data_IF_338781572999
#
_entry.id   IF_338781572999
#
_cell.length_a   1.000
_cell.length_b   1.000
_cell.length_c   1.000
_cell.angle_alpha   90.00
_cell.angle_beta   90.00
_cell.angle_gamma   90.00
#
_symmetry.space_group_name_H-M   'P 1'
#
loop_
_entity.id
_entity.type
_entity.pdbx_description
1 polymer ?
#
# COMPACT_ATOMS: atom_id res chain seq x y z
N UNK A 1 -53.52 -18.90 78.57
CA UNK A 1 -53.52 -19.88 77.89
C UNK A 1 -53.79 -20.04 75.85
N UNK A 2 -53.04 -20.41 75.43
CA UNK A 2 -52.75 -20.29 74.26
C UNK A 2 -53.64 -20.93 72.98
N UNK A 3 -54.29 -20.31 72.15
CA UNK A 3 -55.18 -21.38 71.20
C UNK A 3 -55.38 -20.39 69.81
N UNK A 4 -55.12 -20.67 68.35
CA UNK A 4 -54.92 -20.30 67.25
C UNK A 4 -56.31 -20.19 66.24
N UNK A 5 -56.40 -19.07 66.03
CA UNK A 5 -57.16 -18.88 64.26
C UNK A 5 -56.56 -17.30 64.41
N UNK A 6 -56.39 -16.99 62.97
CA UNK A 6 -56.55 -17.40 61.12
C UNK A 6 -58.10 -16.81 60.96
N UNK A 7 -58.23 -16.14 59.49
CA UNK A 7 -57.79 -15.29 59.00
C UNK A 7 -57.51 -13.98 59.14
N UNK A 8 -57.21 -12.72 58.15
CA UNK A 8 -56.67 -12.89 56.53
C UNK A 8 -56.53 -11.38 56.29
N UNK A 9 -55.62 -10.82 54.96
CA UNK A 9 -55.57 -9.78 54.85
C UNK A 9 -54.98 -8.57 54.86
N UNK A 10 -54.22 -7.82 54.15
CA UNK A 10 -53.01 -8.23 52.76
C UNK A 10 -51.75 -8.16 52.32
N UNK A 11 -51.40 -8.80 51.76
CA UNK A 11 -50.28 -8.38 51.73
C UNK A 11 -50.41 -7.53 50.51
N UNK A 12 -49.48 -6.26 50.48
CA UNK A 12 -49.32 -5.35 49.47
C UNK A 12 -48.00 -5.70 49.20
N UNK A 13 -47.64 -6.89 48.09
CA UNK A 13 -46.78 -6.49 47.66
C UNK A 13 -46.02 -5.48 46.12
N UNK A 14 -45.36 -4.57 47.46
CA UNK A 14 -44.55 -3.17 46.19
C UNK A 14 -43.82 -3.69 45.47
N UNK A 15 -44.49 -4.45 44.34
CA UNK A 15 -43.84 -4.98 42.74
C UNK A 15 -43.89 -3.99 41.90
N UNK A 16 -42.96 -2.71 42.43
CA UNK A 16 -41.87 -2.28 41.42
C UNK A 16 -41.03 -2.74 40.59
N UNK A 17 -41.59 -3.54 39.69
CA UNK A 17 -41.23 -4.63 38.65
C UNK A 17 -41.24 -3.70 37.58
N UNK A 18 -40.07 -3.10 37.20
CA UNK A 18 -39.78 -2.00 36.10
C UNK A 18 -40.34 -2.61 34.61
N UNK A 19 -41.29 -3.05 34.68
CA UNK A 19 -41.51 -3.74 32.88
C UNK A 19 -42.78 -2.85 32.30
N UNK A 20 -43.51 -1.89 33.08
CA UNK A 20 -44.94 -1.46 32.55
C UNK A 20 -43.82 -0.34 31.57
N UNK A 21 -42.91 -0.44 30.89
CA UNK A 21 -42.64 0.02 29.89
C UNK A 21 -42.00 -1.09 28.92
N UNK A 22 -42.93 -1.92 28.75
CA UNK A 22 -42.85 -2.65 27.60
C UNK A 22 -43.51 -2.45 26.60
N UNK A 23 -43.24 -2.28 25.32
CA UNK A 23 -44.09 -1.79 24.05
C UNK A 23 -44.59 -2.92 23.72
N UNK A 24 -45.92 -2.33 23.54
CA UNK A 24 -46.47 -3.85 22.35
C UNK A 24 -45.81 -4.25 21.10
N UNK A 25 -45.84 -5.91 21.00
CA UNK A 25 -45.21 -6.10 19.71
C UNK A 25 -45.28 -5.54 18.42
N UNK A 26 -46.42 -4.83 18.46
CA UNK A 26 -46.66 -4.25 17.07
C UNK A 26 -46.24 -2.80 17.23
N UNK A 27 -45.99 -2.49 18.40
CA UNK A 27 -45.02 -0.92 18.64
C UNK A 27 -43.18 -1.26 18.91
N UNK A 28 -43.15 -2.07 19.32
CA UNK A 28 -41.59 -2.38 18.77
C UNK A 28 -41.12 -2.88 17.22
N UNK A 29 -42.74 -3.54 16.68
CA UNK A 29 -42.49 -3.58 14.93
C UNK A 29 -41.97 -2.54 14.47
N UNK A 30 -42.91 -1.71 15.01
CA UNK A 30 -43.38 -0.25 14.25
C UNK A 30 -41.88 1.02 14.64
N UNK A 31 -41.44 0.50 15.62
CA UNK A 31 -40.51 1.53 15.97
C UNK A 31 -38.69 0.93 15.41
N UNK A 32 -38.67 -0.92 14.93
CA UNK A 32 -37.77 -0.97 14.26
C UNK A 32 -38.13 -0.85 13.14
N UNK A 33 -39.20 -0.55 12.28
CA UNK A 33 -39.19 -0.51 10.93
C UNK A 33 -39.42 1.26 10.30
N UNK A 34 -39.48 2.02 11.52
CA UNK A 34 -39.06 3.37 11.41
C UNK A 34 -37.54 3.60 11.19
N UNK A 35 -36.87 2.84 12.08
CA UNK A 35 -35.32 2.46 12.39
C UNK A 35 -34.74 2.52 10.98
N UNK A 36 -35.53 1.22 10.79
CA UNK A 36 -34.38 0.75 9.28
C UNK A 36 -34.93 1.47 8.28
N UNK A 37 -36.07 2.71 8.66
CA UNK A 37 -36.28 3.41 7.56
C UNK A 37 -35.62 4.54 7.06
N UNK A 38 -35.25 4.94 8.77
CA UNK A 38 -34.35 6.24 8.53
C UNK A 38 -32.80 6.23 8.52
N UNK A 39 -32.39 4.76 8.45
CA UNK A 39 -31.00 4.14 8.61
C UNK A 39 -31.13 3.81 6.94
N UNK A 40 -32.31 3.05 5.91
CA UNK A 40 -32.03 3.16 4.89
C UNK A 40 -32.07 4.56 3.79
N UNK A 41 -32.89 5.57 4.20
CA UNK A 41 -32.68 6.85 3.95
C UNK A 41 -31.12 7.81 3.91
N UNK A 42 -30.45 7.75 4.85
CA UNK A 42 -29.19 8.17 5.20
C UNK A 42 -27.93 7.11 4.30
N UNK A 43 -28.16 6.15 3.88
CA UNK A 43 -27.56 5.18 3.25
C UNK A 43 -27.86 5.97 1.73
N UNK A 44 -28.90 6.12 1.53
CA UNK A 44 -29.29 6.20 -0.11
C UNK A 44 -28.73 8.22 -0.40
N UNK A 45 -29.25 8.90 0.63
CA UNK A 45 -28.74 10.57 0.20
C UNK A 45 -27.16 10.26 0.71
N UNK A 46 -26.28 9.16 1.08
CA UNK A 46 -24.79 9.54 0.94
C UNK A 46 -23.85 8.55 0.15
N UNK A 47 -24.85 7.24 -1.12
CA UNK A 47 -24.40 6.58 -1.79
C UNK A 47 -23.61 6.90 -2.77
N UNK A 48 -23.89 7.90 -3.87
CA UNK A 48 -23.15 9.12 -4.57
C UNK A 48 -21.73 9.62 -4.12
N UNK A 49 -22.22 10.07 -2.75
CA UNK A 49 -20.77 11.24 -2.30
C UNK A 49 -19.57 9.98 -1.91
N UNK A 50 -20.28 8.46 -0.63
CA UNK A 50 -19.04 7.88 -0.96
C UNK A 50 -18.46 7.55 -1.92
N UNK A 51 -19.56 6.49 -3.30
CA UNK A 51 -18.68 5.84 -4.62
C UNK A 51 -18.01 7.18 -5.29
N UNK A 52 -18.28 8.11 -5.40
CA UNK A 52 -17.46 9.11 -5.85
C UNK A 52 -16.52 9.55 -5.43
N UNK A 53 -16.42 9.36 -3.58
CA UNK A 53 -15.08 9.82 -2.69
C UNK A 53 -13.95 8.45 -2.96
N UNK A 54 -14.26 7.01 -3.41
CA UNK A 54 -13.62 5.66 -3.50
C UNK A 54 -13.03 5.93 -4.85
N UNK A 55 -13.93 6.16 -5.75
CA UNK A 55 -13.49 6.33 -7.20
C UNK A 55 -12.37 7.74 -7.09
N UNK A 56 -12.26 8.89 -6.29
CA UNK A 56 -11.53 9.83 -6.46
C UNK A 56 -10.49 9.51 -5.83
N UNK A 57 -9.95 8.56 -4.78
CA UNK A 57 -9.06 8.08 -3.98
C UNK A 57 -7.95 7.11 -4.81
N UNK A 58 -9.01 6.05 -5.65
CA UNK A 58 -8.27 5.05 -6.49
C UNK A 58 -7.68 5.96 -7.58
N UNK A 59 -8.29 6.87 -8.14
CA UNK A 59 -7.50 7.38 -8.95
C UNK A 59 -6.55 8.58 -8.71
N UNK A 60 -6.66 9.10 -7.87
CA UNK A 60 -5.40 9.41 -7.20
C UNK A 60 -4.07 8.53 -6.54
N UNK A 61 -4.67 7.54 -6.32
CA UNK A 61 -3.54 6.40 -5.96
C UNK A 61 -2.94 5.78 -7.03
N UNK A 62 -3.85 5.60 -8.06
CA UNK A 62 -3.06 5.00 -9.79
C UNK A 62 -2.33 5.88 -9.98
N UNK A 63 -2.91 7.40 -10.24
CA UNK A 63 -1.31 8.29 -10.78
C UNK A 63 -0.41 8.09 -10.09
N UNK A 64 -0.41 8.60 -8.96
CA UNK A 64 0.94 7.71 -7.70
C UNK A 64 2.03 6.83 -8.15
N UNK A 65 1.18 5.42 -8.32
CA UNK A 65 1.81 4.64 -8.34
C UNK A 65 2.35 4.61 -10.20
N UNK A 66 1.50 4.87 -11.27
CA UNK A 66 2.01 5.27 -12.40
C UNK A 66 3.02 6.46 -12.86
N UNK A 67 3.44 6.99 -12.07
CA UNK A 67 4.09 7.71 -12.16
C UNK A 67 5.39 7.18 -11.39
N UNK A 68 5.79 6.45 -10.07
CA UNK A 68 6.43 5.99 -9.34
C UNK A 68 6.63 4.85 -10.08
N UNK A 69 6.17 4.20 -11.01
CA UNK A 69 6.16 2.99 -11.39
C UNK A 69 7.14 3.42 -12.70
N UNK A 70 7.08 4.38 -13.58
CA UNK A 70 7.81 5.05 -14.65
C UNK A 70 8.72 5.49 -14.06
N UNK A 71 9.45 6.15 -12.93
CA UNK A 71 10.35 6.73 -12.90
C UNK A 71 11.47 5.58 -12.39
N UNK A 72 10.70 4.24 -11.38
CA UNK A 72 11.41 3.38 -10.96
C UNK A 72 12.01 2.23 -11.83
N UNK A 73 10.95 1.86 -13.34
CA UNK A 73 11.23 1.05 -14.31
C UNK A 73 12.85 1.90 -15.36
N UNK A 74 12.33 3.10 -15.38
CA UNK A 74 13.62 3.97 -16.30
C UNK A 74 15.37 3.77 -15.27
N UNK A 75 14.75 4.09 -13.44
CA UNK A 75 16.35 4.14 -12.89
C UNK A 75 16.87 2.93 -13.65
N UNK A 76 15.40 1.47 -12.58
CA UNK A 76 16.14 -0.27 -12.85
C UNK A 76 16.56 -0.44 -14.05
N UNK A 77 16.00 -0.44 -15.21
CA UNK A 77 16.13 -0.84 -16.48
C UNK A 77 17.84 0.14 -16.66
N UNK A 78 17.90 1.33 -16.24
CA UNK A 78 19.57 1.84 -16.68
C UNK A 78 20.31 1.07 -16.04
N UNK A 79 20.26 0.31 -14.94
CA UNK A 79 21.26 -0.19 -13.92
C UNK A 79 20.82 -2.16 -14.54
N UNK A 80 19.91 -2.31 -14.49
CA UNK A 80 20.43 -3.74 -14.96
C UNK A 80 20.69 -3.89 -16.58
N UNK A 81 20.61 -3.26 -17.11
CA UNK A 81 20.99 -2.91 -18.86
C UNK A 81 22.95 -2.65 -18.33
N UNK A 82 23.03 -2.51 -17.49
CA UNK A 82 24.76 -2.24 -17.61
C UNK A 82 25.64 -3.61 -16.82
N UNK A 83 24.40 -3.77 -15.53
CA UNK A 83 25.00 -5.00 -14.93
C UNK A 83 24.53 -6.49 -15.75
N UNK A 84 24.11 -6.50 -17.11
CA UNK A 84 23.71 -7.31 -17.56
C UNK A 84 24.70 -7.64 -18.54
N UNK A 85 25.15 -6.33 -19.24
CA UNK A 85 26.69 -6.64 -20.35
C UNK A 85 27.87 -6.35 -19.87
N UNK A 86 27.70 -5.91 -18.69
CA UNK A 86 29.16 -6.37 -17.72
C UNK A 86 29.29 -7.91 -17.18
N UNK A 87 28.44 -8.31 -16.77
CA UNK A 87 27.84 -10.00 -16.67
C UNK A 87 28.25 -10.76 -17.65
N UNK A 88 27.94 -10.76 -19.18
CA UNK A 88 28.00 -11.12 -20.19
C UNK A 88 29.40 -10.89 -20.86
N UNK A 89 29.95 -9.89 -20.57
CA UNK A 89 31.18 -9.28 -21.35
C UNK A 89 31.95 -10.31 -20.40
N UNK A 90 32.24 -10.41 -18.75
CA UNK A 90 32.62 -11.12 -17.92
C UNK A 90 33.09 -12.73 -18.20
N UNK A 91 31.35 -12.88 -18.26
CA UNK A 91 31.46 -14.70 -19.23
C UNK A 91 31.74 -14.96 -20.34
N UNK A 92 31.27 -13.91 -21.06
CA UNK A 92 32.45 -14.29 -22.58
C UNK A 92 33.78 -14.42 -22.95
N UNK A 93 34.72 -14.19 -21.65
CA UNK A 93 36.32 -13.45 -21.30
C UNK A 93 36.57 -12.15 -22.07
N UNK A 94 36.04 -11.40 -22.22
CA UNK A 94 35.81 -10.25 -23.06
C UNK A 94 36.78 -9.29 -22.11
N UNK A 95 36.46 -9.19 -21.20
CA UNK A 95 37.31 -8.68 -19.48
C UNK A 95 38.49 -9.08 -19.32
N UNK A 96 39.56 -8.34 -19.22
CA UNK A 96 40.75 -8.20 -18.66
C UNK A 96 40.98 -9.04 -17.29
N UNK A 97 41.65 -9.84 -16.52
CA UNK A 97 41.91 -10.38 -15.58
C UNK A 97 41.64 -9.22 -14.22
N UNK A 98 42.48 -8.81 -14.46
CA UNK A 98 42.92 -6.95 -13.59
C UNK A 98 41.54 -6.40 -13.32
N UNK A 99 40.08 -6.08 -14.39
CA UNK A 99 39.52 -5.55 -14.68
C UNK A 99 38.14 -6.10 -13.94
N UNK A 100 38.50 -7.87 -13.82
CA UNK A 100 37.01 -8.68 -13.36
C UNK A 100 36.80 -7.93 -12.54
N UNK A 101 37.78 -7.99 -11.63
CA UNK A 101 37.47 -8.04 -9.89
C UNK A 101 36.56 -6.11 -9.71
N UNK A 102 36.98 -5.22 -10.51
CA UNK A 102 36.43 -4.36 -10.66
C UNK A 102 35.11 -4.21 -11.17
N UNK A 103 34.81 -5.33 -12.31
CA UNK A 103 33.72 -5.58 -12.69
C UNK A 103 32.54 -5.84 -11.80
N UNK A 104 33.25 -7.03 -10.86
CA UNK A 104 32.22 -8.15 -10.28
C UNK A 104 31.46 -7.06 -8.75
N UNK A 105 32.31 -5.93 -8.25
CA UNK A 105 32.10 -5.15 -7.43
C UNK A 105 31.02 -4.09 -8.09
N UNK A 106 31.41 -3.60 -9.10
CA UNK A 106 30.64 -2.56 -9.80
C UNK A 106 29.03 -3.29 -9.65
N UNK A 107 29.32 -4.45 -10.26
CA UNK A 107 27.63 -5.74 -11.05
C UNK A 107 27.05 -5.16 -9.46
N UNK A 108 27.67 -5.85 -8.19
CA UNK A 108 27.47 -5.30 -7.20
C UNK A 108 26.63 -4.54 -6.33
N UNK A 109 27.43 -2.95 -6.89
CA UNK A 109 26.77 -1.88 -6.71
C UNK A 109 25.41 -1.46 -7.66
N UNK A 110 25.24 -2.00 -8.77
CA UNK A 110 24.32 -1.57 -9.83
C UNK A 110 23.20 -2.39 -9.13
N UNK A 111 23.67 -3.77 -8.29
CA UNK A 111 22.48 -4.80 -7.94
C UNK A 111 21.36 -4.27 -6.68
N UNK A 112 22.84 -3.12 -5.91
CA UNK A 112 22.17 -2.50 -5.04
C UNK A 112 21.53 -1.21 -4.85
N UNK A 113 21.82 -0.41 -6.22
CA UNK A 113 21.12 0.51 -6.87
C UNK A 113 19.77 0.56 -7.79
N UNK A 114 19.36 -1.11 -8.14
CA UNK A 114 18.69 -1.48 -8.14
C UNK A 114 17.62 -1.96 -8.11
N UNK A 115 17.73 -2.32 -6.35
CA UNK A 115 16.96 -2.88 -5.35
C UNK A 115 16.88 -1.42 -4.39
N UNK A 116 17.49 -0.58 -4.55
CA UNK A 116 16.76 0.85 -3.71
C UNK A 116 15.74 1.42 -4.15
N UNK A 117 14.54 1.50 -3.40
CA UNK A 117 13.33 1.91 -2.99
C UNK A 117 12.73 3.53 -2.87
N UNK A 118 14.09 4.08 -2.33
CA UNK A 118 14.89 5.29 -1.55
C UNK A 118 14.13 6.05 -2.73
N UNK A 119 13.18 7.17 -2.13
CA UNK A 119 12.42 8.25 -2.87
C UNK A 119 13.39 9.52 -2.45
N UNK A 120 14.52 9.81 -3.39
CA UNK A 120 15.41 10.75 -3.16
C UNK A 120 14.01 12.04 -3.86
N UNK A 121 13.89 12.93 -3.14
CA UNK A 121 13.55 14.38 -3.78
C UNK A 121 14.13 15.42 -4.72
N UNK A 122 13.51 15.81 -5.34
CA UNK A 122 13.65 16.09 -6.77
C UNK A 122 14.90 16.54 -6.99
N UNK A 123 16.01 16.27 -7.68
CA UNK A 123 17.36 17.50 -8.01
C UNK A 123 18.34 16.76 -6.97
N UNK A 124 18.78 16.16 -6.10
CA UNK A 124 19.85 15.68 -5.88
C UNK A 124 20.17 14.31 -7.11
N UNK A 125 20.79 14.17 -7.58
CA UNK A 125 21.23 13.13 -8.67
C UNK A 125 22.13 12.37 -7.56
N UNK A 126 22.55 11.77 -7.06
CA UNK A 126 23.17 10.33 -6.51
C UNK A 126 24.24 10.43 -6.77
N UNK A 127 25.47 11.05 -6.02
CA UNK A 127 27.02 11.42 -7.48
C UNK A 127 27.58 9.78 -7.01
N UNK A 128 27.11 9.18 -6.29
CA UNK A 128 27.67 7.76 -6.02
C UNK A 128 27.02 6.42 -7.10
N UNK A 129 25.63 7.05 -7.42
CA UNK A 129 24.74 6.39 -8.47
C UNK A 129 25.56 6.49 -9.64
N UNK A 130 25.68 7.93 -10.10
CA UNK A 130 26.53 8.36 -11.29
C UNK A 130 27.65 8.11 -11.08
N UNK A 131 28.01 7.80 -10.27
CA UNK A 131 29.75 7.20 -10.06
C UNK A 131 29.98 5.94 -10.79
N UNK A 132 29.15 5.10 -10.22
CA UNK A 132 28.88 3.82 -9.93
C UNK A 132 28.85 3.13 -11.71
N UNK A 133 27.39 4.60 -11.93
CA UNK A 133 27.54 4.32 -13.95
C UNK A 133 28.39 4.15 -14.66
N UNK A 134 29.10 5.53 -14.48
CA UNK A 134 30.44 6.01 -15.50
C UNK A 134 31.78 5.16 -15.14
N UNK A 135 31.62 4.36 -14.00
CA UNK A 135 32.57 2.93 -14.05
C UNK A 135 32.06 1.74 -15.08
N UNK A 136 30.69 1.58 -14.75
CA UNK A 136 30.19 0.28 -15.51
C UNK A 136 30.44 0.60 -17.32
N UNK A 137 30.27 2.13 -17.67
CA UNK A 137 30.51 2.42 -18.93
C UNK A 137 32.00 2.73 -19.55
N UNK A 138 33.20 2.71 -18.34
CA UNK A 138 34.45 2.88 -18.66
C UNK A 138 34.87 1.45 -19.28
N UNK A 139 34.23 0.20 -17.65
CA UNK A 139 34.83 -0.92 -17.83
C UNK A 139 34.21 -1.36 -19.64
N UNK A 140 33.25 -1.02 -20.01
CA UNK A 140 32.30 -1.60 -20.93
C UNK A 140 33.05 -0.96 -22.40
N UNK A 141 33.43 0.42 -22.57
CA UNK A 141 33.94 0.61 -23.51
C UNK A 141 35.73 0.28 -23.56
N UNK A 142 36.17 0.04 -22.28
CA UNK A 142 37.86 -1.02 -22.77
C UNK A 142 37.48 -1.97 -23.82
N UNK A 143 36.37 -3.19 -24.00
CA UNK A 143 35.92 -4.14 -24.78
C UNK A 143 35.14 -3.59 -25.73
N UNK A 144 35.01 -2.21 -25.83
CA UNK A 144 34.32 -1.83 -27.55
C UNK A 144 32.86 -1.86 -27.16
N UNK A 145 32.70 -2.29 -25.90
CA UNK A 145 30.69 -1.59 -26.21
C UNK A 145 30.64 -0.60 -25.51
N UNK A 146 29.56 0.08 -26.15
CA UNK A 146 29.04 1.67 -25.92
C UNK A 146 27.72 1.55 -25.86
N UNK A 147 26.82 1.73 -24.23
CA UNK A 147 25.36 1.45 -24.31
C UNK A 147 25.14 3.28 -24.02
N UNK A 148 25.74 4.30 -24.19
CA UNK A 148 25.54 5.63 -24.03
C UNK A 148 24.64 6.33 -24.47
N UNK A 149 25.42 5.32 -26.25
CA UNK A 149 24.07 5.76 -27.68
C UNK A 149 22.61 5.35 -27.68
N UNK A 150 22.37 4.28 -26.93
CA UNK A 150 21.18 3.34 -27.49
C UNK A 150 20.09 4.50 -26.84
N UNK A 151 19.84 5.48 -26.04
CA UNK A 151 19.06 6.13 -25.06
C UNK A 151 18.30 7.61 -26.11
N UNK A 152 18.28 6.78 -27.40
CA UNK A 152 17.29 7.90 -28.21
C UNK A 152 16.58 6.71 -29.11
N UNK A 153 15.62 6.26 -28.53
CA UNK A 153 14.53 5.87 -29.24
C UNK A 153 13.08 5.70 -28.64
#
# INVERSE_FOLDING_TARGET
MTRHSAESSLAASDSDDGFQDSLSDEEEHETLLNQESVALERRMKTMGIRDGLELGKEDTLQQGFDQGFTEGAVRSFRFARLRGALGTSSACGLLPLDMMTQAKACMTQLRSLEMDTSVHKDGEKDPSSDDTVKLAETILKSVNLDLSTSSKQ
#
